data_IF_492102245389
#
_entry.id   IF_492102245389
#
_cell.length_a   1.000
_cell.length_b   1.000
_cell.length_c   1.000
_cell.angle_alpha   90.00
_cell.angle_beta   90.00
_cell.angle_gamma   90.00
#
_symmetry.space_group_name_H-M   'P 1'
#
loop_
_entity.id
_entity.type
_entity.pdbx_description
1 polymer ?
#
# COMPACT_ATOMS: atom_id res chain seq x y z
N UNK A 1 15.45 5.89 -14.74
CA UNK A 1 14.66 7.21 -14.46
C UNK A 1 13.55 6.45 -13.11
N UNK A 2 13.13 7.71 -11.53
CA UNK A 2 12.36 7.10 -11.11
C UNK A 2 10.65 6.62 -11.24
N UNK A 3 10.22 5.91 -11.05
CA UNK A 3 8.68 5.57 -11.59
C UNK A 3 8.18 6.82 -10.52
N UNK A 4 7.13 7.34 -11.01
CA UNK A 4 6.45 8.36 -10.63
C UNK A 4 5.13 8.11 -10.31
N UNK A 5 5.15 6.39 -10.24
CA UNK A 5 3.64 5.83 -9.66
C UNK A 5 3.90 4.52 -8.65
N UNK A 6 3.02 4.30 -8.44
CA UNK A 6 2.96 3.22 -7.14
C UNK A 6 1.78 2.47 -7.06
N UNK A 7 1.71 1.16 -7.01
CA UNK A 7 0.43 0.43 -6.62
C UNK A 7 0.65 0.14 -5.24
N UNK A 8 -0.80 0.41 -4.36
CA UNK A 8 -0.51 -0.30 -3.00
C UNK A 8 -1.66 -0.91 -3.44
N UNK A 9 -1.32 -2.47 -2.70
CA UNK A 9 -2.48 -3.75 -3.10
C UNK A 9 -2.71 -3.98 -1.34
N UNK A 10 -4.49 -3.19 -1.21
CA UNK A 10 -5.10 -3.71 0.07
C UNK A 10 -5.42 -5.76 0.36
N UNK A 11 -6.35 -4.90 0.67
CA UNK A 11 -6.71 -6.66 1.72
C UNK A 11 -8.22 -6.70 0.94
N UNK A 12 -8.76 -5.82 0.09
CA UNK A 12 -10.13 -6.98 -0.53
C UNK A 12 -9.30 -8.10 -1.90
N UNK A 13 -9.69 -9.23 -1.86
CA UNK A 13 -9.59 -9.60 -2.95
C UNK A 13 -9.62 -9.05 -4.29
N UNK A 14 -9.26 -8.86 -5.32
CA UNK A 14 -9.13 -7.97 -6.39
C UNK A 14 -8.58 -9.14 -7.58
N UNK A 15 -9.76 -9.31 -8.50
CA UNK A 15 -9.89 -10.07 -9.91
C UNK A 15 -8.87 -9.29 -11.14
N UNK A 16 -8.01 -8.33 -10.61
CA UNK A 16 -7.06 -7.73 -11.75
C UNK A 16 -5.68 -8.33 -11.47
N UNK A 17 -4.71 -8.80 -12.78
CA UNK A 17 -3.57 -8.96 -13.02
C UNK A 17 -2.60 -8.27 -12.07
N UNK A 18 -1.84 -8.18 -11.36
CA UNK A 18 -1.20 -7.17 -10.41
C UNK A 18 -0.19 -7.14 -11.25
N UNK A 19 0.83 -8.42 -12.14
CA UNK A 19 1.62 -8.14 -12.59
C UNK A 19 1.59 -7.12 -14.05
N UNK A 20 0.74 -6.92 -13.78
CA UNK A 20 0.55 -5.63 -15.29
C UNK A 20 1.17 -5.01 -14.65
N UNK A 21 1.16 -3.75 -13.32
CA UNK A 21 0.66 -3.00 -12.56
C UNK A 21 1.89 -2.32 -12.70
N UNK A 22 3.45 -3.60 -12.56
CA UNK A 22 4.69 -3.00 -12.55
C UNK A 22 5.39 -2.44 -13.85
N UNK A 23 4.72 -2.31 -15.01
CA UNK A 23 4.70 -1.41 -15.93
C UNK A 23 4.86 0.33 -15.29
N UNK A 24 3.81 0.88 -15.00
CA UNK A 24 3.77 1.59 -14.17
C UNK A 24 4.64 1.95 -12.98
N UNK A 25 4.91 1.05 -12.09
CA UNK A 25 6.36 1.32 -10.87
C UNK A 25 6.09 0.27 -10.10
N UNK A 26 6.91 0.51 -8.92
CA UNK A 26 6.94 -0.29 -7.67
C UNK A 26 5.39 -0.75 -7.27
N UNK A 27 5.14 -1.90 -6.79
CA UNK A 27 3.78 -2.81 -6.38
C UNK A 27 4.08 -3.07 -4.75
N UNK A 28 3.85 -2.45 -3.79
CA UNK A 28 3.59 -2.37 -2.74
C UNK A 28 2.46 -3.65 -2.05
N UNK A 29 2.23 -4.59 -1.50
CA UNK A 29 1.02 -5.01 -0.85
C UNK A 29 0.81 -4.93 0.55
N UNK A 30 -0.06 -5.37 1.28
CA UNK A 30 -0.24 -5.45 2.54
C UNK A 30 -0.40 -6.97 2.82
N UNK A 31 0.15 -7.22 3.79
CA UNK A 31 0.49 -8.98 4.10
C UNK A 31 -1.03 -9.72 3.69
N UNK A 32 -1.78 -9.22 3.40
CA UNK A 32 -3.37 -9.99 3.24
C UNK A 32 -3.81 -10.11 1.80
N UNK A 33 -2.87 -9.06 0.90
CA UNK A 33 -3.41 -9.40 -0.33
C UNK A 33 -2.73 -10.10 -1.04
N UNK A 34 -3.00 -10.85 -2.17
CA UNK A 34 -3.71 -11.85 -2.66
C UNK A 34 -1.76 -12.31 -2.86
N UNK A 35 -1.78 -13.73 -2.07
CA UNK A 35 0.09 -14.02 -2.13
C UNK A 35 0.30 -15.05 -3.47
N UNK A 36 -0.12 -14.91 -4.23
CA UNK A 36 -0.37 -15.74 -5.85
C UNK A 36 0.80 -14.77 -6.40
N UNK A 37 0.87 -13.64 -6.21
CA UNK A 37 2.10 -12.49 -6.97
C UNK A 37 3.12 -12.27 -6.00
N UNK A 38 4.19 -12.25 -6.93
CA UNK A 38 5.01 -11.16 -6.37
C UNK A 38 5.36 -9.85 -6.15
N UNK A 39 5.57 -9.12 -4.88
CA UNK A 39 5.36 -7.71 -4.88
C UNK A 39 6.75 -7.21 -4.88
N UNK A 40 7.29 -5.91 -4.95
CA UNK A 40 8.58 -5.33 -4.81
C UNK A 40 8.71 -5.05 -3.28
N UNK A 41 7.59 -4.74 -2.70
CA UNK A 41 7.56 -4.30 -1.24
C UNK A 41 5.76 -5.28 -0.56
N UNK A 42 6.44 -5.93 0.99
CA UNK A 42 5.07 -5.74 1.54
C UNK A 42 5.31 -5.59 2.65
N UNK A 43 4.45 -5.27 3.33
CA UNK A 43 3.69 -4.52 4.91
C UNK A 43 3.25 -5.70 5.85
N UNK A 44 3.79 -6.30 6.92
CA UNK A 44 3.27 -6.93 7.71
C UNK A 44 3.34 -5.93 9.26
N UNK A 45 2.29 -6.34 9.98
CA UNK A 45 2.32 -5.56 11.42
C UNK A 45 2.00 -6.71 12.55
N UNK A 46 2.01 -8.03 12.49
CA UNK A 46 1.75 -9.39 12.95
C UNK A 46 3.01 -10.12 12.57
N UNK A 47 3.45 -11.03 13.91
CA UNK A 47 4.34 -11.99 13.89
C UNK A 47 3.77 -13.68 12.71
N UNK A 48 2.01 -13.52 13.26
CA UNK A 48 1.14 -14.33 12.02
C UNK A 48 1.70 -14.05 10.54
N UNK A 49 1.16 -12.79 10.13
CA UNK A 49 1.22 -12.14 8.78
C UNK A 49 3.17 -12.38 8.38
N UNK A 50 3.86 -12.00 9.12
CA UNK A 50 5.37 -12.15 8.93
C UNK A 50 5.82 -13.66 8.62
N UNK A 51 5.11 -14.53 9.53
CA UNK A 51 5.52 -16.09 9.58
C UNK A 51 5.02 -17.00 8.25
N UNK A 52 3.69 -16.36 8.02
CA UNK A 52 2.45 -16.72 6.61
C UNK A 52 3.53 -15.90 5.51
N UNK A 53 4.26 -14.77 5.27
CA UNK A 53 4.50 -14.76 4.54
C UNK A 53 5.91 -15.16 4.13
N UNK A 54 6.75 -15.44 5.50
CA UNK A 54 8.05 -15.95 5.24
C UNK A 54 8.00 -17.35 4.67
N UNK A 55 6.98 -18.34 4.70
CA UNK A 55 6.89 -19.24 4.41
C UNK A 55 6.06 -19.11 2.91
N UNK A 56 5.69 -18.75 2.52
CA UNK A 56 4.91 -18.47 0.98
C UNK A 56 6.11 -18.63 0.29
N UNK A 57 5.89 -19.50 -1.38
CA UNK A 57 6.68 -19.66 -1.79
C UNK A 57 6.75 -18.64 -2.91
N UNK A 58 5.75 -17.55 -2.92
CA UNK A 58 5.90 -16.45 -3.84
C UNK A 58 6.60 -15.35 -3.23
N UNK A 59 6.99 -15.69 -2.12
CA UNK A 59 7.80 -14.00 -1.03
C UNK A 59 9.31 -13.76 -1.99
N UNK A 60 9.86 -14.69 -2.69
CA UNK A 60 11.14 -14.86 -2.91
C UNK A 60 11.01 -13.62 -4.06
N UNK A 61 12.00 -12.20 -2.86
CA UNK A 61 12.56 -11.63 -3.48
C UNK A 61 11.72 -10.28 -3.84
N UNK A 62 10.71 -10.12 -2.62
CA UNK A 62 9.68 -8.93 -2.31
C UNK A 62 10.30 -8.80 -0.53
N UNK A 63 10.42 -7.28 -0.68
CA UNK A 63 11.01 -7.35 0.87
C UNK A 63 9.83 -6.68 1.60
N UNK A 64 10.14 -7.21 3.22
CA UNK A 64 9.71 -7.08 4.00
C UNK A 64 9.66 -6.43 4.76
N UNK A 65 8.78 -5.33 4.93
CA UNK A 65 8.84 -3.89 5.85
C UNK A 65 7.93 -4.13 6.92
N UNK A 66 8.39 -4.40 8.53
CA UNK A 66 7.40 -4.67 9.44
C UNK A 66 8.09 -3.54 10.64
N UNK A 67 6.73 -2.97 11.57
CA UNK A 67 7.28 -1.88 12.77
C UNK A 67 8.09 -2.60 13.32
N UNK A 68 8.86 -1.41 14.22
CA UNK A 68 9.96 -1.42 15.21
C UNK A 68 10.07 -2.82 16.22
N UNK A 69 9.23 -2.84 16.40
CA UNK A 69 8.55 -3.91 17.62
C UNK A 69 8.98 -5.21 17.09
N UNK A 70 8.07 -5.49 16.17
CA UNK A 70 8.46 -6.43 15.20
C UNK A 70 9.78 -7.02 14.34
N UNK A 71 10.20 -6.12 14.01
CA UNK A 71 11.38 -5.93 13.05
C UNK A 71 12.46 -6.67 14.36
N UNK A 72 12.58 -6.12 15.28
CA UNK A 72 13.53 -6.36 16.38
C UNK A 72 13.75 -7.56 16.77
N UNK A 73 12.44 -8.65 16.76
CA UNK A 73 12.34 -9.84 16.88
C UNK A 73 12.93 -10.53 15.80
N UNK A 74 13.06 -9.91 14.24
CA UNK A 74 13.37 -10.70 13.20
C UNK A 74 14.40 -10.03 12.25
N UNK A 75 15.26 -9.63 13.31
CA UNK A 75 16.59 -8.98 12.61
C UNK A 75 17.31 -9.59 11.79
N UNK A 76 17.40 -11.08 11.60
CA UNK A 76 18.38 -11.95 11.63
C UNK A 76 17.55 -12.32 10.35
N UNK A 77 16.71 -12.33 9.76
CA UNK A 77 16.11 -13.24 8.85
C UNK A 77 16.12 -12.24 7.65
N UNK A 78 17.01 -12.63 6.76
CA UNK A 78 17.48 -12.03 5.08
C UNK A 78 15.64 -11.41 4.76
N UNK A 79 15.53 -10.24 4.31
CA UNK A 79 14.19 -10.09 3.34
C UNK A 79 13.40 -8.89 4.17
N UNK A 80 13.47 -8.82 5.99
CA UNK A 80 12.84 -8.40 6.44
C UNK A 80 13.74 -7.11 7.06
N UNK A 81 13.08 -6.40 6.92
CA UNK A 81 13.46 -4.94 7.46
C UNK A 81 12.54 -3.72 8.17
N UNK A 82 13.14 -3.52 8.66
CA UNK A 82 12.38 -2.22 9.76
C UNK A 82 11.72 -0.85 8.43
N UNK A 83 10.35 -0.93 8.98
CA UNK A 83 9.31 0.04 8.39
C UNK A 83 10.15 1.91 8.86
N UNK A 84 10.51 2.72 7.67
CA UNK A 84 11.04 3.58 7.67
C UNK A 84 10.28 4.48 8.63
N UNK A 85 11.17 6.02 9.15
CA UNK A 85 10.40 6.96 9.99
C UNK A 85 9.62 7.77 9.37
N UNK A 86 8.37 7.87 9.57
CA UNK A 86 7.21 8.75 9.10
C UNK A 86 7.09 9.84 9.67
N UNK A 87 7.98 11.35 9.69
CA UNK A 87 7.99 12.58 10.51
C UNK A 87 6.89 13.68 10.76
N UNK A 88 6.22 13.09 9.62
CA UNK A 88 5.09 14.10 8.76
C UNK A 88 3.68 13.90 9.69
N UNK A 89 3.63 12.36 9.71
CA UNK A 89 2.63 11.26 10.46
C UNK A 89 2.50 11.36 12.00
N UNK A 90 3.16 11.93 12.34
CA UNK A 90 2.93 11.85 14.13
C UNK A 90 2.38 13.51 14.39
N UNK A 91 1.82 14.21 13.35
CA UNK A 91 0.87 15.07 13.71
C UNK A 91 -0.76 14.81 13.48
N UNK A 92 -0.96 13.68 13.02
CA UNK A 92 -2.10 12.50 12.58
C UNK A 92 -2.35 11.67 13.54
N UNK A 93 -1.35 11.87 14.79
CA UNK A 93 -1.52 10.36 15.84
C UNK A 93 -1.44 9.16 14.83
N UNK A 94 -0.87 8.94 14.31
CA UNK A 94 -1.03 7.75 13.61
C UNK A 94 0.49 6.51 13.98
N UNK A 95 0.18 5.53 14.85
CA UNK A 95 1.19 4.90 15.23
C UNK A 95 1.03 3.83 14.65
N UNK A 96 2.70 3.79 13.62
CA UNK A 96 2.95 2.39 13.03
C UNK A 96 2.59 1.15 13.32
N UNK A 97 2.95 0.96 14.89
CA UNK A 97 2.59 -0.58 15.61
C UNK A 97 1.58 -0.81 15.87
N UNK A 98 -0.10 -0.03 15.72
CA UNK A 98 -1.22 -0.25 15.64
C UNK A 98 -1.85 0.19 14.34
N UNK A 99 -1.17 0.69 13.42
CA UNK A 99 -1.58 0.27 11.52
C UNK A 99 -1.98 -0.75 11.20
N UNK A 100 -2.95 -1.22 10.06
CA UNK A 100 -3.19 -2.22 9.58
C UNK A 100 -1.97 -2.68 8.76
N UNK A 101 -1.92 -3.91 8.02
CA UNK A 101 -0.89 -3.70 7.25
C UNK A 101 -0.84 -3.02 5.61
N UNK A 102 -2.27 -2.35 5.59
CA UNK A 102 -2.59 -1.62 4.53
C UNK A 102 -2.70 -0.46 4.60
N UNK A 103 -2.67 0.16 5.91
CA UNK A 103 -2.34 1.70 6.30
C UNK A 103 -0.70 1.64 6.13
N UNK A 104 0.36 0.53 6.49
CA UNK A 104 1.39 0.47 6.79
C UNK A 104 2.30 0.73 5.11
N UNK A 105 1.53 -0.04 4.20
CA UNK A 105 1.92 -0.03 2.68
C UNK A 105 1.16 1.37 1.88
N UNK A 106 0.81 1.97 2.51
CA UNK A 106 0.53 3.47 2.12
C UNK A 106 1.46 4.17 2.64
N UNK A 107 1.90 4.27 3.92
CA UNK A 107 2.47 5.11 4.81
C UNK A 107 3.77 5.11 3.73
N UNK A 108 4.24 3.70 3.36
CA UNK A 108 5.61 3.36 2.93
C UNK A 108 5.48 3.84 1.32
N UNK A 109 4.69 4.03 0.65
CA UNK A 109 4.03 4.47 -0.59
C UNK A 109 4.59 5.84 -0.60
N UNK A 110 4.14 6.82 0.24
CA UNK A 110 4.37 8.13 0.33
C UNK A 110 5.62 8.45 0.69
N UNK A 111 6.32 7.70 1.65
CA UNK A 111 7.47 7.58 2.09
C UNK A 111 8.75 7.45 0.68
N UNK A 112 8.32 6.94 -0.17
CA UNK A 112 9.08 6.79 -1.18
C UNK A 112 8.49 7.51 -2.30
N UNK A 113 8.20 8.49 -2.12
CA UNK A 113 7.77 10.43 -2.80
C UNK A 113 7.18 9.85 -3.93
N UNK A 114 6.00 9.37 -4.61
CA UNK A 114 5.90 9.30 -5.58
C UNK A 114 4.54 10.32 -5.73
N UNK A 115 4.59 10.81 -7.26
CA UNK A 115 3.77 11.90 -7.57
C UNK A 115 2.19 11.44 -7.74
N UNK A 116 2.24 9.82 -7.82
CA UNK A 116 0.81 9.36 -7.48
C UNK A 116 0.76 8.04 -7.25
N UNK A 117 -0.20 7.74 -6.50
CA UNK A 117 -0.59 6.61 -5.38
C UNK A 117 -1.83 5.74 -5.74
N UNK A 118 -1.44 4.64 -6.70
CA UNK A 118 -2.95 4.07 -7.09
C UNK A 118 -2.89 2.77 -5.77
N UNK A 119 -4.49 2.77 -5.29
CA UNK A 119 -5.00 2.28 -4.20
C UNK A 119 -5.76 1.20 -4.70
N UNK A 120 -5.46 -0.24 -4.72
CA UNK A 120 -6.09 -1.40 -5.94
C UNK A 120 -6.63 -1.97 -4.14
N UNK A 121 -7.93 -2.43 -4.00
CA UNK A 121 -8.25 -3.93 -3.06
C UNK A 121 -7.94 -2.79 -1.82
N UNK A 122 -7.86 -1.36 -1.68
CA UNK A 122 -7.75 -0.85 -0.36
C UNK A 122 -9.19 -0.73 0.19
N UNK A 123 -9.34 -0.87 1.90
CA UNK A 123 -10.81 -1.49 2.33
C UNK A 123 -11.04 -0.13 2.54
N UNK A 124 -11.77 0.47 2.24
CA UNK A 124 -12.26 1.75 2.50
C UNK A 124 -13.50 2.14 3.14
N UNK A 125 -14.34 0.68 3.30
CA UNK A 125 -15.85 0.35 4.05
C UNK A 125 -15.12 0.30 5.42
N UNK A 126 -14.03 0.25 6.13
CA UNK A 126 -13.72 0.52 7.21
C UNK A 126 -13.39 2.03 7.59
N UNK A 127 -13.80 2.19 8.75
CA UNK A 127 -14.09 3.84 8.91
C UNK A 127 -12.70 3.94 9.49
N UNK A 128 -12.10 3.17 10.22
CA UNK A 128 -10.53 3.38 10.81
C UNK A 128 -9.83 3.90 9.41
N UNK A 129 -9.51 2.66 8.70
CA UNK A 129 -8.34 2.58 7.57
C UNK A 129 -9.31 4.21 6.34
N UNK A 130 -10.45 4.46 6.44
CA UNK A 130 -10.93 5.53 5.48
C UNK A 130 -10.23 7.03 6.49
N UNK A 131 -10.06 7.05 7.88
CA UNK A 131 -9.70 8.47 8.75
C UNK A 131 -8.57 8.16 8.45
N UNK A 132 -7.89 7.16 8.54
CA UNK A 132 -6.06 7.34 8.38
C UNK A 132 -5.69 7.51 7.04
N UNK A 133 -6.25 6.79 5.95
CA UNK A 133 -5.79 7.16 4.94
C UNK A 133 -6.02 8.81 4.05
N UNK A 134 -7.39 9.25 4.84
CA UNK A 134 -7.34 10.82 4.61
C UNK A 134 -6.38 11.46 5.35
N UNK A 135 -6.12 11.04 6.56
CA UNK A 135 -5.25 12.06 7.67
C UNK A 135 -3.66 11.86 6.82
N UNK A 136 -3.50 10.50 5.64
CA UNK A 136 -2.23 10.33 5.19
C UNK A 136 -2.34 11.42 4.22
N UNK A 137 -3.32 11.34 3.21
CA UNK A 137 -3.33 12.12 2.04
C UNK A 137 -3.60 13.65 2.28
N UNK A 138 -4.21 14.48 2.98
CA UNK A 138 -3.98 15.74 3.84
C UNK A 138 -2.20 16.08 4.02
N UNK A 139 -1.85 15.25 4.77
CA UNK A 139 -0.40 15.62 4.87
C UNK A 139 0.87 15.52 4.05
N UNK A 140 0.02 14.95 2.89
CA UNK A 140 1.04 14.75 1.62
C UNK A 140 0.51 15.11 0.58
N UNK A 141 0.12 16.99 0.31
CA UNK A 141 -0.99 17.18 -0.60
C UNK A 141 -0.21 17.34 -2.40
N UNK A 142 1.42 17.28 -2.09
CA UNK A 142 1.74 17.03 -3.27
C UNK A 142 1.82 15.38 -4.33
N UNK A 143 1.50 14.47 -3.41
CA UNK A 143 0.56 13.07 -4.11
C UNK A 143 -0.58 13.02 -4.50
N UNK A 144 -0.90 12.51 -5.56
CA UNK A 144 -2.39 12.26 -5.60
C UNK A 144 -2.76 10.57 -5.29
N UNK A 145 -3.78 10.43 -4.63
CA UNK A 145 -4.06 9.12 -4.06
C UNK A 145 -5.46 8.82 -5.60
N UNK A 146 -5.00 7.67 -6.11
CA UNK A 146 -5.98 7.22 -6.77
C UNK A 146 -6.67 5.90 -6.85
N UNK A 147 -8.31 5.85 -6.04
CA UNK A 147 -8.76 4.86 -5.34
C UNK A 147 -9.39 4.32 -6.77
N UNK A 148 -8.70 2.63 -6.96
CA UNK A 148 -9.51 1.71 -8.02
C UNK A 148 -10.50 0.85 -7.33
N UNK A 149 -11.85 1.13 -8.32
CA UNK A 149 -13.13 0.24 -7.38
C UNK A 149 -14.10 0.36 -8.77
N UNK A 150 -14.94 -0.77 -8.78
CA UNK A 150 -15.92 -0.88 -9.53
C UNK A 150 -17.37 -1.36 -9.20
N UNK A 151 -18.39 -0.25 -8.86
CA UNK A 151 -18.54 0.79 -9.61
C UNK A 151 -17.49 1.64 -8.82
N UNK A 152 -17.21 3.35 -9.63
CA UNK A 152 -16.49 3.52 -8.66
C UNK A 152 -17.20 4.28 -7.70
N UNK A 153 -16.48 4.74 -6.15
CA UNK A 153 -16.91 5.13 -4.91
C UNK A 153 -16.54 6.62 -4.54
N UNK A 154 -16.24 7.37 -5.72
CA UNK A 154 -16.25 8.94 -5.31
C UNK A 154 -16.75 9.40 -4.30
N UNK A 155 -17.79 9.56 -3.28
CA UNK A 155 -18.14 9.74 -2.67
C UNK A 155 -17.35 10.08 -1.06
N UNK A 156 -16.63 9.25 -1.19
CA UNK A 156 -16.03 8.57 0.09
C UNK A 156 -14.44 9.82 0.05
N UNK A 157 -13.98 10.06 -0.70
CA UNK A 157 -12.74 10.76 -1.06
C UNK A 157 -13.44 12.04 -1.55
N UNK A 158 -14.12 12.63 -1.96
CA UNK A 158 -14.78 13.66 -2.58
C UNK A 158 -14.29 15.18 -1.73
N UNK A 159 -13.83 14.73 0.11
CA UNK A 159 -13.26 15.75 0.88
C UNK A 159 -11.69 15.93 0.36
N UNK A 160 -10.93 15.14 -0.69
CA UNK A 160 -9.85 15.76 -0.86
C UNK A 160 -9.41 15.89 -2.20
N UNK A 161 -8.91 16.85 -1.69
CA UNK A 161 -8.21 17.95 -3.06
C UNK A 161 -7.30 16.84 -3.70
N UNK A 162 -6.74 16.00 -3.43
CA UNK A 162 -5.77 15.14 -4.10
C UNK A 162 -6.48 13.78 -4.24
N UNK A 163 -7.69 13.51 -3.86
CA UNK A 163 -7.49 11.70 -3.80
C UNK A 163 -8.93 11.65 -4.47
N UNK A 164 -8.86 10.67 -5.72
CA UNK A 164 -9.77 10.16 -6.63
C UNK A 164 -10.21 9.07 -6.70
N UNK A 165 -11.28 8.77 -7.34
CA UNK A 165 -11.69 7.32 -7.73
C UNK A 165 -11.66 7.06 -9.05
N UNK A 166 -11.25 6.37 -9.92
CA UNK A 166 -11.58 5.77 -11.23
C UNK A 166 -12.05 4.09 -11.00
N UNK A 167 -12.53 3.62 -12.69
CA UNK A 167 -12.51 2.02 -12.67
C UNK A 167 -10.95 1.54 -12.91
N UNK A 168 -11.36 0.06 -12.63
CA UNK A 168 -10.33 -1.16 -13.32
C UNK A 168 -10.29 -0.75 -14.80
N UNK A 169 -11.07 -0.47 -15.82
CA UNK A 169 -11.30 -0.37 -17.16
C UNK A 169 -10.30 1.10 -17.51
N UNK A 170 -10.67 1.60 -16.77
CA UNK A 170 -9.38 2.84 -16.80
C UNK A 170 -8.09 2.91 -16.79
N UNK A 171 -7.69 2.20 -15.44
CA UNK A 171 -6.75 1.89 -15.00
C UNK A 171 -5.90 0.96 -15.78
N UNK A 172 -6.23 0.05 -16.23
CA UNK A 172 -5.98 -1.11 -17.33
C UNK A 172 -5.32 -0.47 -18.82
N UNK A 173 -6.41 0.78 -19.01
CA UNK A 173 -6.13 1.53 -20.28
C UNK A 173 -4.55 2.95 -19.87
N UNK A 174 -4.06 2.76 -18.74
CA UNK A 174 -3.17 3.39 -18.49
C UNK A 174 -1.93 2.59 -18.05
N UNK A 175 -2.14 1.41 -17.80
CA UNK A 175 -1.09 0.48 -17.87
C UNK A 175 -0.57 0.15 -19.05
N UNK A 176 -1.76 0.05 -20.15
CA UNK A 176 -1.46 -0.46 -21.65
C UNK A 176 -0.58 0.16 -22.48
N UNK A 177 -1.01 1.36 -22.21
CA UNK A 177 -0.13 3.10 -22.43
C UNK A 177 0.89 3.33 -21.60
N UNK A 178 1.67 2.35 -20.98
CA UNK A 178 2.62 3.01 -20.35
C UNK A 178 3.81 2.14 -20.74
#
# INVERSE_FOLDING_TARGET
>A
MKSAYITVVGNLPVSFDMEQTRKLGPVIASANANRSITYDYATVNTETNLQDMLNSANFRGTELLAPEKLFKKYVFFDGVNCLPEFPGLKSYDIDPEKCSPQTLALMLAVYLKQTMVFLVGYDISNPVELTRLKSIAIANPATKFMYICNPPRTYQLDDLENGFCDTFIKFQELIDNA
#
